data_IF_214171605940
#
_entry.id   IF_214171605940
#
_cell.length_a   1.000
_cell.length_b   1.000
_cell.length_c   1.000
_cell.angle_alpha   90.00
_cell.angle_beta   90.00
_cell.angle_gamma   90.00
#
_symmetry.space_group_name_H-M   'P 1'
#
loop_
_entity.id
_entity.type
_entity.pdbx_description
1 polymer ?
#
# COMPACT_ATOMS: atom_id res chain seq x y z
N UNK A 1 -8.75 50.65 2.71
CA UNK A 1 -9.27 50.24 1.53
C UNK A 1 -8.91 49.08 1.48
N UNK A 2 -9.74 47.79 2.10
CA UNK A 2 -9.44 46.37 1.76
C UNK A 2 -9.10 46.58 0.55
N UNK A 3 -7.94 45.86 0.34
CA UNK A 3 -7.68 44.66 -0.68
C UNK A 3 -8.23 43.26 -0.75
N UNK A 4 -9.15 43.21 -2.32
CA UNK A 4 -9.44 41.78 -1.88
C UNK A 4 -8.30 40.71 -1.97
N UNK A 5 -8.66 39.65 -1.40
CA UNK A 5 -7.79 38.39 -1.03
C UNK A 5 -8.05 38.03 -2.67
N UNK A 6 -6.83 38.21 -3.65
CA UNK A 6 -7.17 37.85 -5.17
C UNK A 6 -6.70 36.20 -5.16
N UNK A 7 -7.11 34.95 -5.26
CA UNK A 7 -6.39 33.61 -5.43
C UNK A 7 -5.64 33.47 -6.59
N UNK A 8 -4.59 32.40 -6.34
CA UNK A 8 -3.54 31.96 -7.47
C UNK A 8 -5.12 31.66 -8.73
N UNK A 9 -5.72 31.22 -8.46
CA UNK A 9 -7.23 31.06 -9.26
C UNK A 9 -7.94 31.91 -9.54
N UNK A 10 -7.79 33.09 -8.86
CA UNK A 10 -8.33 34.14 -10.02
C UNK A 10 -7.65 34.74 -10.88
N UNK A 11 -6.25 34.94 -10.87
CA UNK A 11 -5.08 34.92 -11.31
C UNK A 11 -5.26 34.53 -12.70
N UNK A 12 -5.20 33.09 -12.48
CA UNK A 12 -5.15 32.04 -13.72
C UNK A 12 -6.64 32.16 -14.55
N UNK A 13 -7.88 32.90 -13.82
CA UNK A 13 -9.26 32.78 -14.25
C UNK A 13 -9.06 34.35 -15.62
N UNK A 14 -8.03 34.84 -15.47
CA UNK A 14 -8.32 36.15 -16.09
C UNK A 14 -6.78 36.24 -17.06
N UNK A 15 -6.03 35.72 -16.93
CA UNK A 15 -4.96 36.07 -18.22
C UNK A 15 -4.85 34.64 -18.43
N UNK A 16 -5.13 34.54 -19.78
CA UNK A 16 -4.87 33.72 -20.89
C UNK A 16 -3.25 33.14 -20.81
N UNK A 17 -2.26 34.29 -20.72
CA UNK A 17 -1.04 34.09 -20.60
C UNK A 17 -0.28 34.02 -19.62
N UNK A 18 -0.73 34.18 -18.13
CA UNK A 18 0.03 33.51 -16.92
C UNK A 18 -0.79 32.03 -17.00
N UNK A 19 -1.43 31.53 -17.80
CA UNK A 19 -2.36 29.98 -17.88
C UNK A 19 -0.86 29.54 -18.49
N UNK A 20 -0.49 29.85 -19.64
CA UNK A 20 0.61 29.47 -20.50
C UNK A 20 1.74 29.23 -19.84
N UNK A 21 2.42 30.46 -19.10
CA UNK A 21 3.48 30.28 -18.63
C UNK A 21 3.49 29.45 -17.06
N UNK A 22 2.37 29.18 -16.46
CA UNK A 22 2.13 28.16 -15.39
C UNK A 22 2.27 26.77 -15.78
N UNK A 23 1.89 26.45 -16.91
CA UNK A 23 1.60 25.14 -17.23
C UNK A 23 2.80 24.84 -18.19
N UNK A 24 3.70 26.11 -18.27
CA UNK A 24 5.03 25.82 -18.81
C UNK A 24 5.99 25.52 -17.95
N UNK A 25 5.82 26.23 -16.63
CA UNK A 25 6.63 25.77 -15.23
C UNK A 25 6.00 24.51 -14.90
N UNK A 26 5.18 24.24 -14.97
CA UNK A 26 4.77 23.13 -13.98
C UNK A 26 4.77 22.04 -15.37
N UNK A 27 5.44 22.16 -16.54
CA UNK A 27 5.77 21.16 -17.25
C UNK A 27 7.00 19.81 -16.48
N UNK A 28 6.54 18.64 -16.53
CA UNK A 28 7.74 17.43 -16.12
C UNK A 28 8.50 18.04 -16.77
N UNK A 29 9.51 18.61 -16.58
CA UNK A 29 11.16 18.01 -16.87
C UNK A 29 11.87 16.84 -17.01
N UNK A 30 12.23 16.18 -17.88
CA UNK A 30 13.15 15.17 -17.57
C UNK A 30 14.24 15.14 -17.21
N UNK A 31 15.06 15.46 -15.45
CA UNK A 31 16.25 15.75 -15.28
C UNK A 31 16.74 14.64 -16.03
N UNK A 32 18.02 14.58 -16.93
CA UNK A 32 18.43 13.79 -17.29
C UNK A 32 19.08 12.96 -15.97
N UNK A 33 19.85 11.85 -16.15
CA UNK A 33 20.22 10.94 -15.11
C UNK A 33 21.09 11.40 -15.06
N UNK A 34 22.19 11.53 -13.68
CA UNK A 34 23.37 12.20 -13.22
C UNK A 34 24.23 11.38 -14.13
N UNK A 35 23.83 10.10 -14.66
CA UNK A 35 25.13 9.50 -15.24
C UNK A 35 24.95 9.40 -16.88
N UNK A 36 24.48 10.16 -17.30
CA UNK A 36 24.53 10.70 -19.00
C UNK A 36 25.17 11.37 -19.51
N UNK A 37 26.17 12.56 -18.45
CA UNK A 37 26.78 13.75 -18.79
C UNK A 37 27.96 13.67 -18.86
N UNK A 38 28.90 12.49 -18.41
CA UNK A 38 30.33 12.44 -18.87
C UNK A 38 30.85 11.15 -19.87
N UNK A 39 30.16 11.80 -21.08
CA UNK A 39 31.49 10.70 -21.95
C UNK A 39 31.50 11.83 -23.32
N UNK A 40 32.32 12.89 -23.62
CA UNK A 40 32.85 13.63 -24.22
C UNK A 40 34.48 13.41 -24.26
N UNK A 41 35.47 12.76 -24.11
CA UNK A 41 36.63 12.96 -24.92
C UNK A 41 37.33 11.47 -24.81
N UNK A 42 38.03 10.69 -25.44
CA UNK A 42 38.44 9.46 -25.55
C UNK A 42 38.07 8.33 -26.25
N UNK A 43 38.28 8.28 -27.32
CA UNK A 43 38.05 6.77 -27.92
C UNK A 43 38.63 5.72 -27.31
N UNK A 44 38.39 5.34 -26.57
CA UNK A 44 38.77 3.63 -26.16
C UNK A 44 37.87 2.86 -26.09
N UNK A 45 37.85 1.69 -26.82
CA UNK A 45 36.79 0.96 -26.98
C UNK A 45 36.08 0.78 -25.45
N UNK A 46 35.13 0.95 -25.68
CA UNK A 46 34.12 0.78 -24.14
C UNK A 46 33.58 -0.31 -24.63
N UNK A 47 33.71 -1.46 -24.37
CA UNK A 47 33.34 -2.99 -24.07
C UNK A 47 31.99 -2.43 -23.87
N UNK A 48 31.37 -2.47 -25.06
CA UNK A 48 29.28 -2.02 -24.60
C UNK A 48 28.84 -3.51 -23.35
N UNK A 49 29.10 -2.20 -22.31
CA UNK A 49 27.95 -3.23 -21.55
C UNK A 49 26.34 -3.60 -21.76
N UNK A 50 26.47 -4.25 -22.10
CA UNK A 50 25.14 -5.00 -22.47
C UNK A 50 24.17 -5.18 -21.28
N UNK A 51 23.63 -4.28 -20.95
CA UNK A 51 22.62 -4.25 -19.46
C UNK A 51 21.85 -5.73 -19.61
N UNK A 52 21.75 -6.40 -18.82
CA UNK A 52 20.96 -8.14 -18.24
C UNK A 52 19.57 -7.52 -19.54
N UNK A 53 18.97 -7.75 -20.72
CA UNK A 53 17.59 -7.37 -21.00
C UNK A 53 16.72 -7.34 -19.47
N UNK A 54 15.68 -5.97 -19.87
CA UNK A 54 15.01 -5.61 -18.43
C UNK A 54 14.14 -6.87 -18.80
N UNK A 55 14.31 -7.82 -17.79
CA UNK A 55 12.63 -8.61 -17.80
C UNK A 55 11.69 -8.19 -17.28
N UNK A 56 10.09 -7.93 -17.86
CA UNK A 56 9.34 -7.58 -17.30
C UNK A 56 8.67 -8.44 -16.85
N UNK A 57 7.82 -8.88 -15.81
CA UNK A 57 7.41 -9.71 -15.16
C UNK A 57 5.88 -9.18 -15.75
N UNK A 58 4.73 -10.50 -15.88
CA UNK A 58 3.52 -10.31 -16.20
C UNK A 58 2.58 -10.02 -15.07
N UNK A 59 3.34 -10.94 -13.67
CA UNK A 59 2.37 -10.65 -12.54
C UNK A 59 3.65 -11.11 -11.55
N UNK A 60 3.49 -10.32 -10.02
CA UNK A 60 4.45 -10.17 -9.16
C UNK A 60 3.26 -10.82 -7.71
N UNK A 61 3.35 -12.23 -7.04
CA UNK A 61 2.69 -12.57 -6.04
C UNK A 61 2.30 -11.26 -5.13
N UNK A 62 1.06 -11.38 -4.39
CA UNK A 62 1.33 -10.46 -2.85
C UNK A 62 2.01 -10.60 -1.90
N UNK A 63 3.05 -10.16 -1.11
CA UNK A 63 3.53 -9.98 -0.15
C UNK A 63 2.73 -10.59 1.23
N UNK A 64 2.71 -11.63 1.87
CA UNK A 64 2.72 -12.17 3.12
C UNK A 64 3.59 -12.08 3.82
N UNK A 65 3.26 -12.21 5.26
CA UNK A 65 3.87 -12.18 6.70
C UNK A 65 3.02 -13.15 7.74
N UNK A 66 3.77 -13.70 8.04
CA UNK A 66 3.72 -15.24 9.12
C UNK A 66 3.45 -14.02 10.51
N UNK A 67 1.65 -14.32 11.13
CA UNK A 67 1.29 -13.63 12.41
C UNK A 67 0.99 -14.95 13.30
N UNK A 68 0.92 -14.93 14.36
CA UNK A 68 -0.02 -15.46 15.32
C UNK A 68 -1.16 -14.62 16.05
N UNK A 69 -2.21 -14.98 15.76
CA UNK A 69 -3.43 -14.09 15.96
C UNK A 69 -4.12 -14.98 17.63
N UNK A 70 -3.81 -13.72 18.24
CA UNK A 70 -4.24 -14.08 19.81
C UNK A 70 -3.92 -15.51 20.78
N UNK A 71 -2.44 -15.15 20.11
CA UNK A 71 -1.80 -16.05 20.97
C UNK A 71 -2.02 -17.63 20.43
N UNK A 72 -2.78 -17.67 20.06
CA UNK A 72 -3.57 -19.83 19.45
C UNK A 72 -3.48 -20.03 18.12
N UNK A 73 -3.29 -19.00 17.01
CA UNK A 73 -3.24 -19.44 16.05
C UNK A 73 -2.49 -18.84 14.78
N UNK A 74 -1.34 -19.60 14.18
CA UNK A 74 -0.43 -18.70 12.79
C UNK A 74 -1.10 -19.03 12.04
N UNK A 75 -1.08 -17.85 11.07
CA UNK A 75 -1.88 -17.90 9.87
C UNK A 75 -1.03 -16.82 9.10
N UNK A 76 -0.94 -16.99 7.89
CA UNK A 76 -0.28 -15.95 6.60
C UNK A 76 -0.95 -14.80 6.62
N UNK A 77 -1.02 -13.59 6.97
CA UNK A 77 -1.39 -12.36 6.68
C UNK A 77 -0.96 -11.40 5.50
N UNK A 78 -1.95 -11.20 4.19
CA UNK A 78 -1.47 -10.93 2.91
C UNK A 78 -1.59 -9.52 3.22
N UNK A 79 -0.43 -8.85 2.79
CA UNK A 79 0.00 -7.35 2.93
C UNK A 79 -0.66 -6.66 1.90
N UNK A 80 -1.72 -6.09 2.04
CA UNK A 80 -2.66 -4.59 0.93
C UNK A 80 -2.87 -3.41 1.37
N UNK A 81 -2.06 -2.64 0.54
CA UNK A 81 -2.00 -1.73 0.39
C UNK A 81 -3.22 -0.74 -0.17
N UNK A 82 -4.40 -1.43 -0.74
CA UNK A 82 -5.32 -1.11 -1.70
C UNK A 82 -6.41 -1.35 -0.58
N UNK A 83 -6.45 -1.72 0.58
CA UNK A 83 -8.04 -2.51 0.75
C UNK A 83 -7.40 -1.41 2.48
N UNK A 84 -8.87 -0.74 2.37
CA UNK A 84 -9.39 0.17 3.60
C UNK A 84 -9.80 -0.41 5.23
N UNK A 85 -9.87 -1.81 4.88
CA UNK A 85 -9.71 -2.61 6.47
C UNK A 85 -8.97 -3.99 6.42
N UNK A 86 -9.00 -4.28 7.69
CA UNK A 86 -8.48 -5.66 8.00
C UNK A 86 -9.71 -6.57 7.69
N UNK A 87 -9.23 -7.92 7.34
CA UNK A 87 -10.23 -9.20 6.85
C UNK A 87 -9.66 -10.54 7.39
N UNK A 88 -10.83 -11.11 8.15
CA UNK A 88 -10.59 -12.20 8.55
C UNK A 88 -11.21 -13.63 7.85
N UNK A 89 -11.05 -14.09 7.08
CA UNK A 89 -11.88 -15.30 6.69
C UNK A 89 -12.73 -16.17 8.03
N UNK A 90 -14.12 -16.53 7.76
CA UNK A 90 -14.64 -16.97 9.09
C UNK A 90 -13.93 -18.64 9.49
N UNK A 91 -13.74 -19.41 8.99
CA UNK A 91 -12.95 -20.89 9.27
C UNK A 91 -11.47 -19.83 10.06
N UNK A 92 -10.73 -18.98 9.56
CA UNK A 92 -9.62 -18.69 10.16
C UNK A 92 -10.15 -18.10 11.83
N UNK A 93 -10.68 -16.80 11.51
CA UNK A 93 -11.71 -16.54 12.85
C UNK A 93 -12.00 -17.40 13.77
N UNK A 94 -12.73 -18.42 13.37
CA UNK A 94 -13.09 -19.28 14.39
C UNK A 94 -11.42 -20.20 15.21
N UNK A 95 -10.79 -20.29 14.64
CA UNK A 95 -9.59 -20.80 14.92
C UNK A 95 -8.68 -19.82 16.19
N UNK A 96 -8.76 -18.65 16.19
CA UNK A 96 -8.56 -18.10 17.16
C UNK A 96 -9.54 -17.68 18.22
N UNK A 97 -10.33 -18.00 18.57
CA UNK A 97 -11.56 -18.06 19.49
C UNK A 97 -11.45 -16.66 20.18
N UNK A 98 -11.43 -15.67 19.16
CA UNK A 98 -11.80 -13.92 19.32
C UNK A 98 -13.00 -14.31 19.75
N UNK A 99 -13.53 -13.18 20.32
CA UNK A 99 -14.99 -12.89 20.34
C UNK A 99 -15.34 -12.25 19.17
N UNK A 100 -16.71 -12.19 18.62
CA UNK A 100 -17.38 -10.84 17.38
C UNK A 100 -18.45 -10.09 17.58
N UNK A 101 -18.17 -9.06 17.27
CA UNK A 101 -19.38 -7.87 17.50
C UNK A 101 -19.85 -8.00 16.48
N UNK A 102 -21.55 -8.93 16.21
CA UNK A 102 -21.99 -8.71 15.36
C UNK A 102 -23.04 -7.86 15.24
N UNK A 103 -23.17 -6.51 15.66
CA UNK A 103 -23.78 -5.25 15.86
C UNK A 103 -22.87 -4.33 14.84
N UNK A 104 -21.28 -4.75 14.71
CA UNK A 104 -20.85 -4.12 13.35
C UNK A 104 -20.94 -4.43 12.35
N UNK A 105 -21.76 -3.99 11.08
CA UNK A 105 -21.57 -4.23 10.02
C UNK A 105 -21.52 -3.64 8.84
N UNK A 106 -20.58 -4.19 8.13
CA UNK A 106 -19.76 -3.45 6.65
C UNK A 106 -20.45 -4.35 5.76
N UNK A 107 -20.69 -3.30 4.78
CA UNK A 107 -21.23 -4.69 3.37
C UNK A 107 -19.48 -3.64 2.73
N UNK A 108 -18.69 -4.85 2.23
CA UNK A 108 -17.57 -4.57 1.47
C UNK A 108 -18.23 -4.72 -0.23
N UNK A 109 -17.67 -3.88 -0.45
CA UNK A 109 -17.64 -3.62 -2.50
C UNK A 109 -15.95 -4.27 -3.23
N UNK A 110 -16.41 -5.62 -3.73
CA UNK A 110 -15.06 -6.07 -4.61
C UNK A 110 -15.04 -5.54 -5.65
N UNK A 111 -13.89 -5.20 -6.10
CA UNK A 111 -13.13 -4.33 -7.15
C UNK A 111 -13.97 -5.14 -8.11
N UNK A 112 -14.19 -6.45 -8.18
CA UNK A 112 -15.71 -6.62 -9.17
C UNK A 112 -17.28 -6.04 -9.62
N UNK A 113 -17.53 -5.36 -8.60
CA UNK A 113 -18.67 -4.51 -8.76
C UNK A 113 -19.45 -5.54 -7.63
N UNK A 114 -19.33 -6.62 -7.43
CA UNK A 114 -20.19 -7.16 -6.12
C UNK A 114 -20.11 -6.59 -4.79
N UNK A 115 -20.71 -7.11 -4.16
CA UNK A 115 -21.22 -6.80 -3.32
C UNK A 115 -21.35 -7.86 -2.10
N UNK A 116 -20.44 -7.78 -0.84
CA UNK A 116 -20.28 -9.23 0.37
C UNK A 116 -21.05 -8.71 1.41
N UNK A 117 -21.63 -8.89 2.19
CA UNK A 117 -21.78 -8.72 3.65
C UNK A 117 -21.04 -9.76 4.81
N UNK A 118 -20.36 -8.48 5.65
CA UNK A 118 -19.89 -9.26 6.29
C UNK A 118 -21.01 -9.67 7.85
N UNK A 119 -19.92 -10.67 8.48
CA UNK A 119 -20.59 -11.59 9.60
C UNK A 119 -20.80 -11.29 10.87
N UNK A 120 -19.71 -9.78 10.92
CA UNK A 120 -19.31 -9.23 12.30
C UNK A 120 -18.07 -8.20 12.08
N UNK A 121 -18.19 -8.06 13.35
CA UNK A 121 -16.29 -7.46 13.05
C UNK A 121 -15.36 -8.01 15.15
N UNK A 122 -13.97 -8.45 14.21
CA UNK A 122 -13.77 -9.25 15.80
C UNK A 122 -12.75 -7.88 15.99
N UNK A 123 -13.28 -6.94 16.89
CA UNK A 123 -12.79 -5.86 17.67
C UNK A 123 -11.34 -6.18 18.66
N UNK A 124 -10.28 -5.56 18.48
CA UNK A 124 -9.14 -5.52 19.09
C UNK A 124 -8.48 -6.69 18.65
N UNK A 125 -8.35 -7.88 17.81
CA UNK A 125 -7.61 -8.53 17.29
C UNK A 125 -6.50 -8.58 17.82
N UNK A 126 -5.65 -9.40 18.49
CA UNK A 126 -4.21 -9.11 18.24
C UNK A 126 -3.96 -10.24 17.94
N UNK A 127 -2.79 -9.29 16.70
CA UNK A 127 -1.87 -9.69 16.01
C UNK A 127 -0.13 -9.61 16.16
N UNK A 128 0.47 -11.21 16.67
CA UNK A 128 1.53 -10.96 16.50
C UNK A 128 2.37 -11.11 15.74
N UNK A 129 3.67 -10.80 15.54
CA UNK A 129 4.59 -10.59 14.71
C UNK A 129 6.22 -10.86 15.07
N UNK A 130 6.10 -12.24 15.24
CA UNK A 130 7.90 -12.64 15.85
C UNK A 130 8.10 -11.98 17.12
N UNK A 131 6.96 -11.41 18.18
CA UNK A 131 6.91 -11.10 19.57
C UNK A 131 6.36 -9.61 19.71
N UNK A 132 6.13 -9.01 18.39
CA UNK A 132 5.84 -7.44 18.53
C UNK A 132 4.57 -7.51 18.45
N UNK A 133 3.52 -7.61 19.98
CA UNK A 133 2.08 -7.16 19.50
C UNK A 133 1.40 -6.17 19.60
N UNK A 134 0.52 -6.73 18.23
CA UNK A 134 -0.26 -5.24 17.43
C UNK A 134 -1.73 -5.80 17.76
N UNK A 135 -2.25 -4.75 17.34
CA UNK A 135 -3.90 -4.95 17.48
C UNK A 135 -5.08 -4.26 15.95
N UNK A 136 -5.98 -4.73 15.61
CA UNK A 136 -6.13 -4.54 14.51
C UNK A 136 -8.10 -4.66 14.65
N UNK A 137 -8.94 -3.72 14.19
CA UNK A 137 -10.36 -4.37 14.03
C UNK A 137 -10.60 -5.34 12.79
N UNK A 138 -10.83 -6.67 12.47
CA UNK A 138 -10.99 -7.52 11.98
C UNK A 138 -12.22 -7.65 11.50
N UNK A 139 -12.37 -7.38 10.21
CA UNK A 139 -13.87 -8.01 9.58
C UNK A 139 -14.21 -9.13 9.43
N UNK A 140 -14.97 -10.00 9.73
CA UNK A 140 -15.33 -11.51 9.37
C UNK A 140 -15.77 -11.44 8.11
N UNK A 141 -15.89 -12.13 6.95
CA UNK A 141 -16.03 -12.43 6.23
C UNK A 141 -16.07 -14.10 5.42
N UNK A 142 -17.16 -15.27 5.41
CA UNK A 142 -17.72 -16.10 5.02
C UNK A 142 -16.80 -16.66 4.09
N UNK A 143 -16.84 -16.51 2.84
CA UNK A 143 -15.93 -16.70 2.22
C UNK A 143 -14.92 -15.72 1.16
N UNK A 144 -14.23 -15.23 2.09
CA UNK A 144 -13.32 -14.85 1.36
C UNK A 144 -12.21 -15.24 0.96
N UNK A 145 -11.43 -14.90 -0.40
CA UNK A 145 -10.33 -15.78 -0.91
C UNK A 145 -8.76 -15.37 -0.41
N UNK A 146 -9.16 -14.98 0.73
CA UNK A 146 -7.73 -14.89 1.64
C UNK A 146 -7.96 -15.09 2.89
N UNK A 147 -7.37 -15.92 3.82
CA UNK A 147 -7.27 -16.19 5.67
C UNK A 147 -7.41 -15.07 6.48
N UNK A 148 -6.52 -14.42 5.98
CA UNK A 148 -6.27 -12.94 6.52
C UNK A 148 -5.95 -11.89 5.18
N UNK A 149 -5.97 -10.81 6.06
CA UNK A 149 -6.25 -9.15 5.00
C UNK A 149 -5.60 -8.42 6.06
N UNK A 150 -4.14 -7.62 6.11
CA UNK A 150 -4.02 -6.83 6.54
C UNK A 150 -3.41 -5.43 5.85
N UNK A 151 -4.87 -4.70 5.66
CA UNK A 151 -5.23 -3.70 4.87
C UNK A 151 -4.25 -2.35 5.71
N UNK A 152 -4.42 -1.36 5.08
CA UNK A 152 -4.06 -0.17 5.54
C UNK A 152 -4.18 0.53 7.30
N UNK A 153 -5.45 -0.03 7.56
CA UNK A 153 -5.00 0.14 9.18
C UNK A 153 -4.29 -0.46 10.16
N UNK A 154 -4.11 -1.39 9.73
CA UNK A 154 -2.97 -2.74 10.65
C UNK A 154 -1.60 -1.59 9.86
N UNK A 155 -1.48 -1.63 8.89
CA UNK A 155 -0.29 -1.21 8.19
C UNK A 155 0.61 0.60 9.18
N UNK A 156 -0.65 1.18 9.00
CA UNK A 156 -0.04 2.45 9.15
C UNK A 156 0.16 2.43 11.15
N UNK A 157 -0.63 1.78 11.75
CA UNK A 157 -0.46 1.67 13.36
C UNK A 157 0.58 0.97 13.28
N UNK A 158 1.49 0.04 12.83
CA UNK A 158 2.93 -0.24 12.79
C UNK A 158 3.57 0.02 11.50
N UNK A 159 3.43 1.63 11.27
CA UNK A 159 4.38 1.98 10.58
C UNK A 159 5.15 1.37 9.77
N UNK A 160 4.10 0.30 8.96
CA UNK A 160 5.19 -1.01 7.84
C UNK A 160 5.91 -0.16 6.41
N UNK A 161 7.22 -0.49 6.88
CA UNK A 161 7.83 0.18 5.67
C UNK A 161 7.90 -1.26 5.09
N UNK A 162 8.50 -1.22 4.11
CA UNK A 162 8.80 -2.32 2.49
C UNK A 162 9.85 -2.08 1.97
N UNK A 163 10.89 -2.46 1.40
CA UNK A 163 11.75 -2.23 0.72
C UNK A 163 11.95 -3.62 -0.36
N UNK A 164 11.98 -3.26 -1.84
CA UNK A 164 11.82 -4.93 -2.61
C UNK A 164 13.19 -4.62 -2.96
N UNK A 165 13.65 -5.94 -3.10
CA UNK A 165 14.75 -6.34 -3.78
C UNK A 165 14.69 -7.35 -4.45
N UNK A 166 15.50 -7.65 -5.72
CA UNK A 166 15.56 -8.71 -6.78
C UNK A 166 15.49 -9.66 -6.27
N UNK A 167 15.90 -10.03 -4.87
CA UNK A 167 15.71 -11.57 -4.39
C UNK A 167 14.81 -11.66 -3.29
N UNK A 168 14.50 -10.60 -2.62
CA UNK A 168 13.84 -10.93 -1.45
C UNK A 168 12.70 -9.38 -0.99
N UNK A 169 11.91 -9.15 -0.32
CA UNK A 169 11.21 -8.39 0.31
C UNK A 169 11.73 -8.28 1.85
N UNK A 170 12.13 -7.11 2.26
CA UNK A 170 12.35 -6.90 3.66
C UNK A 170 11.21 -5.87 4.04
N UNK A 171 10.63 -6.38 5.08
CA UNK A 171 9.13 -5.73 5.35
C UNK A 171 9.66 -5.23 7.37
N UNK A 172 9.68 -3.59 7.22
CA UNK A 172 9.98 -3.35 8.86
C UNK A 172 8.59 -3.17 9.25
N UNK A 173 8.62 -3.52 10.99
CA UNK A 173 7.11 -2.80 11.94
C UNK A 173 7.87 -2.19 13.28
N UNK A 174 6.65 -1.32 13.62
CA UNK A 174 7.24 -0.93 14.81
C UNK A 174 6.29 -1.39 15.24
N UNK A 175 6.91 -1.29 17.29
CA UNK A 175 5.81 -1.79 18.11
C UNK A 175 4.89 -0.30 18.30
N UNK A 176 3.80 -0.36 18.12
CA UNK A 176 2.82 1.11 18.42
C UNK A 176 3.16 1.68 19.19
#
# INVERSE_FOLDING_TARGET
>A
MVVPNVTISDLLAISSDLRKEAVEHCRTQRVPSPHSSVLSAGVSAVAAYHAPPVQIEHATPLRELRVTLNGVHSELGLLDEGSEIVVIREDTWKKTQAPINRQVRMRMQTANGGSQDMAGCVEMLEIDVEGIKTWAHAYVVPDAPYRLLLGRPWQRLVRLGKIETPNAVQVTIHDP
#
